data_IF_741306550087
#
_entry.id   IF_741306550087
#
_cell.length_a   1.000
_cell.length_b   1.000
_cell.length_c   1.000
_cell.angle_alpha   90.00
_cell.angle_beta   90.00
_cell.angle_gamma   90.00
#
_symmetry.space_group_name_H-M   'P 1'
#
loop_
_entity.id
_entity.type
_entity.pdbx_description
1 polymer ?
#
# COMPACT_ATOMS: atom_id res chain seq x y z
N UNK A 1 -21.38 14.38 21.61
CA UNK A 1 -20.29 13.73 20.79
C UNK A 1 -19.85 14.42 19.74
N UNK A 2 -18.58 14.75 20.02
CA UNK A 2 -17.63 15.42 19.12
C UNK A 2 -17.56 14.82 18.03
N UNK A 3 -18.17 14.98 16.60
CA UNK A 3 -17.23 14.78 15.15
C UNK A 3 -15.81 15.30 15.33
N UNK A 4 -14.70 13.90 15.13
CA UNK A 4 -13.67 14.07 15.16
C UNK A 4 -14.01 14.39 13.25
N UNK A 5 -13.09 15.81 13.05
CA UNK A 5 -12.86 15.93 11.55
C UNK A 5 -12.03 15.25 11.23
N UNK A 6 -12.17 14.41 9.80
CA UNK A 6 -11.15 13.78 9.49
C UNK A 6 -10.57 15.34 8.91
N UNK A 7 -9.28 14.78 8.92
CA UNK A 7 -8.19 16.05 8.39
C UNK A 7 -8.09 15.44 7.06
N UNK A 8 -8.68 15.46 5.77
CA UNK A 8 -8.34 15.55 4.71
C UNK A 8 -6.66 15.91 4.43
N UNK A 9 -5.86 15.47 4.09
CA UNK A 9 -4.67 15.91 3.73
C UNK A 9 -4.10 16.17 2.90
N UNK A 10 -3.89 18.09 3.18
CA UNK A 10 -4.21 18.98 2.09
C UNK A 10 -2.46 18.75 1.32
N UNK A 11 -2.89 18.77 0.10
CA UNK A 11 -2.10 18.78 -1.44
C UNK A 11 -0.87 19.66 -0.50
N UNK A 12 -0.57 20.53 0.05
CA UNK A 12 0.60 21.31 0.62
C UNK A 12 0.85 20.28 1.71
N UNK A 13 0.71 19.57 2.29
CA UNK A 13 1.48 19.09 3.90
C UNK A 13 2.25 18.02 3.50
N UNK A 14 1.99 17.20 2.60
CA UNK A 14 3.20 16.54 2.18
C UNK A 14 4.55 17.17 1.57
N UNK A 15 4.21 18.39 0.88
CA UNK A 15 5.55 19.24 0.66
C UNK A 15 6.26 19.95 1.86
N UNK A 16 5.25 20.68 2.50
CA UNK A 16 5.60 21.45 4.16
C UNK A 16 6.35 20.32 4.98
N UNK A 17 5.61 18.77 4.92
CA UNK A 17 6.38 18.16 5.85
C UNK A 17 7.83 17.28 5.45
N UNK A 18 7.90 17.39 4.45
CA UNK A 18 9.35 16.77 3.38
C UNK A 18 10.37 17.95 3.87
N UNK A 19 9.69 19.48 4.28
CA UNK A 19 10.73 20.38 4.55
C UNK A 19 12.18 20.76 3.56
N UNK A 20 11.75 20.02 1.91
CA UNK A 20 12.04 20.53 0.46
C UNK A 20 13.31 19.21 0.08
N UNK A 21 13.25 18.48 1.44
CA UNK A 21 14.07 17.21 1.23
C UNK A 21 13.28 16.08 0.13
N UNK A 22 14.24 15.34 -0.83
CA UNK A 22 14.23 14.79 -2.19
C UNK A 22 14.21 13.49 -2.01
N UNK A 23 13.52 12.45 -2.38
CA UNK A 23 13.61 10.85 -2.44
C UNK A 23 13.76 10.03 -3.26
N UNK A 24 14.80 8.97 -3.02
CA UNK A 24 15.06 8.42 -4.36
C UNK A 24 14.44 7.49 -4.44
N UNK A 25 13.79 6.77 -3.63
CA UNK A 25 12.65 5.59 -3.28
C UNK A 25 11.27 6.25 -2.47
N UNK A 26 10.12 5.85 -2.99
CA UNK A 26 8.87 6.34 -2.39
C UNK A 26 8.34 4.97 -2.50
N UNK A 27 7.47 4.72 -1.24
CA UNK A 27 6.35 3.83 -1.54
C UNK A 27 5.62 4.14 -0.77
N UNK A 28 4.10 3.56 -2.00
CA UNK A 28 2.84 4.03 -1.50
C UNK A 28 1.57 3.44 -1.22
N UNK A 29 0.68 3.03 -0.78
CA UNK A 29 -0.16 2.91 -0.31
C UNK A 29 -1.53 3.60 0.23
N UNK A 30 -2.18 4.07 -0.88
CA UNK A 30 -3.02 4.95 -0.79
C UNK A 30 -4.36 4.23 -0.74
N UNK A 31 -5.05 4.88 0.16
CA UNK A 31 -6.33 4.60 0.81
C UNK A 31 -7.58 4.28 -0.55
N UNK A 32 -7.15 3.55 -1.51
CA UNK A 32 -8.15 3.83 -2.64
C UNK A 32 -9.81 3.50 -2.28
N UNK A 33 -10.75 4.72 -3.13
CA UNK A 33 -12.03 3.90 -3.43
C UNK A 33 -12.50 3.33 -4.53
N UNK A 34 -13.36 2.45 -4.09
CA UNK A 34 -13.67 1.65 -4.92
C UNK A 34 -15.21 2.21 -5.13
N UNK A 35 -14.61 2.39 -6.59
CA UNK A 35 -16.43 2.88 -7.06
C UNK A 35 -17.82 1.78 -8.03
N UNK A 36 -18.88 1.62 -7.07
CA UNK A 36 -19.16 0.08 -7.76
C UNK A 36 -20.22 1.24 -8.46
N UNK A 37 -20.50 0.62 -9.75
CA UNK A 37 -21.50 1.24 -11.06
C UNK A 37 -22.95 0.93 -10.48
N UNK A 38 -23.17 0.08 -9.73
CA UNK A 38 -24.64 -1.13 -8.95
C UNK A 38 -24.86 -0.49 -8.29
N UNK A 39 -24.38 0.11 -7.19
CA UNK A 39 -25.01 1.25 -6.02
C UNK A 39 -25.22 -0.40 -4.84
N UNK A 40 -25.09 -1.46 -5.25
CA UNK A 40 -25.32 -2.16 -4.28
C UNK A 40 -23.40 -2.43 -3.38
N UNK A 41 -24.06 -2.13 -2.60
CA UNK A 41 -22.33 -2.48 -1.63
C UNK A 41 -21.99 -3.50 -1.23
N UNK A 42 -20.44 -3.59 -2.41
CA UNK A 42 -20.00 -5.27 -2.34
C UNK A 42 -19.78 -5.18 -0.60
N UNK A 43 -19.35 -6.54 0.00
CA UNK A 43 -18.95 -7.10 1.02
C UNK A 43 -17.75 -5.73 1.59
N UNK A 44 -17.04 -5.82 0.52
CA UNK A 44 -15.85 -5.01 0.71
C UNK A 44 -15.97 -3.56 1.04
N UNK A 45 -17.23 -3.13 0.76
CA UNK A 45 -17.32 -1.55 1.53
C UNK A 45 -17.87 -1.25 3.06
N UNK A 46 -18.43 -2.23 3.16
CA UNK A 46 -18.76 -2.09 4.69
C UNK A 46 -17.33 -2.53 5.94
N UNK A 47 -16.10 -3.34 4.83
CA UNK A 47 -15.00 -2.72 5.76
C UNK A 47 -14.43 -1.41 5.69
N UNK A 48 -14.51 -1.01 4.30
CA UNK A 48 -13.93 -0.01 3.82
C UNK A 48 -14.66 1.44 4.63
N UNK A 49 -15.86 1.10 5.29
CA UNK A 49 -16.78 2.22 6.09
C UNK A 49 -15.40 2.41 7.80
N UNK A 50 -14.05 2.16 7.66
CA UNK A 50 -13.45 1.90 8.83
C UNK A 50 -12.17 2.96 8.68
N UNK A 51 -11.95 3.48 6.91
CA UNK A 51 -11.32 4.06 6.77
C UNK A 51 -11.62 5.35 5.51
N UNK A 52 -11.09 6.66 5.85
CA UNK A 52 -11.46 7.43 4.82
C UNK A 52 -10.51 7.01 3.35
N UNK A 53 -11.40 6.71 2.63
CA UNK A 53 -10.81 6.89 1.25
C UNK A 53 -10.72 8.22 0.55
N UNK A 54 -9.71 7.95 -0.26
CA UNK A 54 -9.23 8.75 -1.41
C UNK A 54 -10.01 8.51 -2.69
N UNK A 55 -10.80 10.08 -3.53
CA UNK A 55 -10.97 9.52 -4.96
C UNK A 55 -9.63 9.77 -5.92
N UNK A 56 -10.02 8.66 -6.71
CA UNK A 56 -8.74 8.91 -8.16
C UNK A 56 -7.92 10.26 -7.83
N UNK A 57 -8.94 11.28 -7.90
CA UNK A 57 -8.43 12.92 -8.54
C UNK A 57 -7.51 13.32 -7.14
N UNK A 58 -8.52 13.00 -6.09
CA UNK A 58 -7.29 13.71 -4.63
C UNK A 58 -5.85 12.46 -4.82
N UNK A 59 -6.18 11.08 -5.21
CA UNK A 59 -4.95 10.90 -5.35
C UNK A 59 -3.51 10.89 -6.22
N UNK A 60 -4.13 11.75 -7.33
CA UNK A 60 -3.66 12.35 -8.21
C UNK A 60 -2.95 13.39 -8.03
N UNK A 61 -3.52 14.37 -7.79
CA UNK A 61 -3.31 15.59 -7.01
C UNK A 61 -2.67 15.99 -6.41
N UNK A 62 -2.00 14.90 -5.62
CA UNK A 62 -0.52 14.70 -4.22
C UNK A 62 0.70 15.05 -5.20
N UNK A 63 1.46 16.02 -4.74
CA UNK A 63 2.39 16.83 -5.13
C UNK A 63 3.86 15.93 -4.86
N UNK A 64 3.38 14.47 -5.54
CA UNK A 64 4.32 13.55 -5.35
C UNK A 64 6.10 13.91 -6.39
N UNK A 65 5.08 13.99 -7.41
CA UNK A 65 6.58 14.83 -8.05
C UNK A 65 7.61 15.70 -7.37
N UNK A 66 7.22 16.54 -6.44
CA UNK A 66 7.79 17.74 -5.87
C UNK A 66 8.27 17.20 -4.96
N UNK A 67 8.20 16.03 -4.22
CA UNK A 67 9.20 15.27 -3.40
C UNK A 67 10.08 14.43 -4.13
N UNK A 68 9.98 13.91 -5.20
CA UNK A 68 10.49 13.27 -5.51
C UNK A 68 11.83 13.45 -6.37
N UNK A 69 13.04 12.49 -6.18
CA UNK A 69 14.27 13.21 -6.60
C UNK A 69 14.17 12.96 -8.21
N UNK A 70 15.12 13.86 -8.44
CA UNK A 70 15.00 13.69 -10.32
C UNK A 70 15.71 12.11 -10.89
N UNK A 71 16.49 11.58 -10.30
CA UNK A 71 16.81 9.59 -10.54
C UNK A 71 15.66 8.98 -9.44
N UNK A 72 14.44 8.51 -9.37
CA UNK A 72 14.04 8.39 -8.38
C UNK A 72 12.66 6.85 -8.33
N UNK A 73 12.85 5.76 -7.86
CA UNK A 73 12.24 4.88 -8.15
C UNK A 73 10.43 4.93 -7.07
N UNK A 74 9.54 4.42 -7.57
CA UNK A 74 8.29 4.22 -7.24
C UNK A 74 7.32 3.53 -7.18
N UNK A 75 7.18 2.39 -5.66
CA UNK A 75 6.46 1.15 -5.63
C UNK A 75 5.18 2.05 -5.08
N UNK A 76 4.20 1.42 -5.91
CA UNK A 76 2.60 1.93 -6.01
C UNK A 76 1.82 0.44 -5.61
N UNK A 77 1.43 0.24 -4.55
CA UNK A 77 0.23 -0.92 -4.08
C UNK A 77 -0.99 -0.26 -4.73
N UNK A 78 -1.35 -1.44 -5.53
CA UNK A 78 -2.90 -1.06 -5.82
C UNK A 78 -3.47 -2.82 -6.21
N UNK A 79 -5.03 -2.41 -5.71
CA UNK A 79 -5.58 -4.06 -6.23
C UNK A 79 -5.94 -3.55 -7.65
N UNK A 80 -6.11 -5.24 -7.92
CA UNK A 80 -6.15 -5.78 -8.90
C UNK A 80 -6.79 -4.85 -9.75
N UNK A 81 -8.08 -4.71 -9.27
CA UNK A 81 -9.28 -4.15 -10.10
C UNK A 81 -8.92 -2.89 -10.27
N UNK A 82 -8.04 -2.03 -9.72
CA UNK A 82 -7.93 -0.58 -10.48
C UNK A 82 -6.36 -0.12 -11.10
N UNK A 83 -5.74 -1.47 -11.86
CA UNK A 83 -4.55 -1.52 -12.25
C UNK A 83 -4.95 -0.53 -13.31
N UNK A 84 -5.75 -0.06 -13.95
CA UNK A 84 -5.84 1.33 -14.69
C UNK A 84 -5.57 2.55 -14.19
N UNK A 85 -6.18 2.79 -13.34
CA UNK A 85 -6.10 3.93 -11.84
C UNK A 85 -5.05 4.09 -11.44
N UNK A 86 -4.00 2.66 -11.38
CA UNK A 86 -3.00 2.67 -10.57
C UNK A 86 -1.86 3.16 -11.58
N UNK A 87 -1.99 3.17 -12.82
CA UNK A 87 -1.00 3.49 -13.90
C UNK A 87 -1.85 5.25 -13.90
N UNK A 88 -2.55 6.03 -13.65
CA UNK A 88 -3.22 6.90 -14.28
C UNK A 88 -2.44 7.82 -12.79
N UNK A 89 -2.00 7.43 -12.22
CA UNK A 89 -1.57 7.57 -10.30
C UNK A 89 -0.14 7.64 -10.98
N UNK A 90 0.40 6.75 -11.00
CA UNK A 90 2.19 6.76 -11.30
C UNK A 90 2.24 7.55 -12.08
N UNK A 91 1.58 8.18 -13.25
CA UNK A 91 1.65 9.19 -14.98
C UNK A 91 1.65 10.36 -13.97
N UNK A 92 0.14 10.39 -13.12
CA UNK A 92 0.22 11.77 -12.97
C UNK A 92 1.49 12.22 -11.61
N UNK A 93 1.95 11.51 -11.07
CA UNK A 93 2.96 11.65 -10.34
C UNK A 93 4.47 11.99 -10.73
N UNK A 94 4.25 12.08 -11.94
CA UNK A 94 5.80 12.13 -12.70
C UNK A 94 6.59 10.91 -13.36
N UNK A 95 6.15 9.15 -12.65
CA UNK A 95 7.13 8.59 -12.93
C UNK A 95 6.36 7.44 -14.04
N UNK A 96 7.11 6.60 -15.30
CA UNK A 96 7.03 6.12 -15.78
C UNK A 96 6.94 4.31 -15.72
N UNK A 97 5.80 3.46 -15.50
CA UNK A 97 6.16 2.43 -15.10
C UNK A 97 6.84 1.42 -16.16
N UNK A 98 7.53 0.44 -15.22
CA UNK A 98 8.46 -0.47 -15.65
C UNK A 98 8.10 -2.05 -15.73
N UNK A 99 7.31 -2.24 -14.29
CA UNK A 99 6.83 -3.37 -14.34
C UNK A 99 5.95 -3.51 -13.09
N UNK A 100 5.96 -4.73 -12.32
CA UNK A 100 5.51 -4.85 -10.63
C UNK A 100 5.83 -6.09 -10.58
N UNK A 101 5.58 -6.18 -8.86
CA UNK A 101 5.29 -7.10 -8.30
C UNK A 101 4.43 -7.61 -7.85
N UNK A 102 4.14 -9.27 -7.75
CA UNK A 102 2.91 -9.70 -7.71
C UNK A 102 2.86 -10.12 -5.89
N UNK A 103 2.20 -9.45 -4.91
CA UNK A 103 2.00 -10.40 -3.57
C UNK A 103 0.99 -11.47 -3.58
N UNK A 104 1.18 -12.45 -4.05
CA UNK A 104 0.15 -14.32 -3.98
C UNK A 104 0.42 -14.07 -2.34
N UNK A 105 -1.03 -13.97 -1.57
CA UNK A 105 -1.47 -14.49 -0.57
C UNK A 105 -1.42 -15.96 -0.18
N UNK A 106 -0.84 -16.21 0.72
CA UNK A 106 -0.65 -17.27 0.77
C UNK A 106 -1.74 -18.03 2.06
N UNK A 107 -2.07 -19.74 2.53
CA UNK A 107 -2.61 -19.30 3.70
C UNK A 107 -1.06 -20.26 4.68
N UNK A 108 -1.30 -21.04 5.68
CA UNK A 108 0.00 -22.06 6.74
C UNK A 108 0.18 -22.84 5.76
N UNK A 109 -0.58 -23.98 5.32
CA UNK A 109 -0.26 -24.90 4.35
C UNK A 109 0.17 -24.42 2.98
N UNK A 110 0.69 -22.97 2.54
CA UNK A 110 1.57 -22.43 1.81
C UNK A 110 0.40 -22.67 0.59
N UNK A 111 -0.66 -22.71 0.02
CA UNK A 111 -1.55 -22.88 -1.04
C UNK A 111 -2.09 -21.32 -0.97
N UNK A 112 -2.85 -21.03 -2.06
CA UNK A 112 -3.22 -19.83 -2.16
C UNK A 112 -3.99 -19.65 -1.61
N UNK A 113 -4.53 -18.29 -0.54
CA UNK A 113 -5.91 -18.00 0.04
C UNK A 113 -6.63 -17.32 -0.71
N UNK A 114 -7.36 -18.54 -1.23
CA UNK A 114 -8.61 -18.79 -1.87
C UNK A 114 -9.83 -17.58 -1.04
N UNK A 115 -9.74 -17.69 0.20
CA UNK A 115 -11.45 -16.95 1.13
C UNK A 115 -11.07 -14.70 0.23
N UNK A 116 -10.60 -14.21 -0.37
CA UNK A 116 -10.68 -13.38 -1.12
C UNK A 116 -12.49 -13.54 -1.50
N UNK A 117 -12.84 -12.26 -1.61
CA UNK A 117 -13.86 -12.02 -2.34
C UNK A 117 -13.50 -11.25 -4.08
N UNK A 118 -14.30 -11.57 -4.85
CA UNK A 118 -14.14 -10.82 -6.12
C UNK A 118 -15.49 -11.08 -6.86
N UNK A 119 -15.86 -10.38 -7.85
CA UNK A 119 -17.07 -10.57 -8.37
C UNK A 119 -16.80 -11.53 -9.91
N UNK A 120 -15.27 -11.90 -10.36
CA UNK A 120 -14.98 -12.52 -11.09
C UNK A 120 -14.06 -13.83 -10.68
N UNK A 121 -12.97 -13.55 -9.93
CA UNK A 121 -12.30 -14.08 -9.63
C UNK A 121 -11.73 -14.29 -8.14
N UNK A 122 -11.12 -15.29 -7.10
CA UNK A 122 -11.13 -14.98 -6.17
C UNK A 122 -9.70 -14.15 -5.80
N UNK A 123 -9.53 -13.33 -5.49
CA UNK A 123 -8.07 -12.42 -5.30
C UNK A 123 -7.33 -12.90 -4.70
N UNK A 124 -6.20 -13.46 -5.14
CA UNK A 124 -5.81 -13.85 -4.03
C UNK A 124 -4.12 -13.09 -4.18
N UNK A 125 -3.77 -12.05 -5.03
CA UNK A 125 -3.11 -11.67 -5.21
C UNK A 125 -2.74 -10.18 -5.25
N UNK A 126 -2.07 -9.31 -4.84
CA UNK A 126 -2.26 -8.09 -5.24
C UNK A 126 -0.92 -7.37 -6.02
N UNK A 127 -1.09 -6.21 -6.44
CA UNK A 127 0.08 -5.73 -7.72
C UNK A 127 0.58 -4.69 -6.55
N UNK A 128 2.10 -4.63 -6.73
CA UNK A 128 3.22 -3.03 -6.28
C UNK A 128 3.84 -3.11 -7.69
N UNK A 129 3.11 -2.09 -8.49
CA UNK A 129 3.56 -1.03 -9.45
C UNK A 129 4.82 -0.75 -9.23
N UNK A 130 5.92 -1.14 -10.28
CA UNK A 130 7.22 -0.68 -10.23
C UNK A 130 7.28 0.84 -11.25
N UNK A 131 7.98 1.63 -10.71
CA UNK A 131 8.20 3.18 -12.11
C UNK A 131 9.42 3.73 -11.65
N UNK A 132 9.91 4.26 -12.87
CA UNK A 132 10.85 5.26 -12.57
C UNK A 132 11.01 6.46 -13.25
N UNK A 133 11.28 7.44 -12.45
CA UNK A 133 11.30 9.01 -12.73
C UNK A 133 13.19 9.33 -13.36
N UNK A 134 13.40 10.08 -14.26
CA UNK A 134 14.75 10.16 -14.91
C UNK A 134 15.69 9.09 -15.82
N UNK A 135 16.23 9.40 -16.12
CA UNK A 135 16.94 8.86 -17.76
C UNK A 135 18.12 7.80 -16.94
N UNK A 136 17.77 6.67 -17.99
CA UNK A 136 18.96 5.30 -17.40
C UNK A 136 18.60 5.07 -15.73
N UNK A 137 17.74 5.11 -15.08
CA UNK A 137 17.33 4.91 -13.50
C UNK A 137 17.46 3.37 -13.57
N UNK A 138 18.03 2.33 -13.35
CA UNK A 138 17.71 1.00 -13.12
C UNK A 138 17.51 0.49 -11.15
N UNK A 139 17.46 -0.48 -10.77
CA UNK A 139 17.28 -1.39 -9.81
C UNK A 139 18.72 -1.19 -9.94
N UNK A 140 19.08 -1.42 -8.11
CA UNK A 140 20.40 -1.90 -7.74
C UNK A 140 21.33 -3.06 -8.29
N UNK A 141 22.05 -3.52 -7.93
CA UNK A 141 22.45 -5.00 -9.02
C UNK A 141 21.92 -6.18 -7.78
N UNK A 142 21.60 -5.95 -6.30
CA UNK A 142 21.09 -7.19 -5.95
C UNK A 142 19.27 -7.50 -6.49
N UNK A 143 19.32 -6.14 -6.63
CA UNK A 143 17.51 -5.95 -7.39
C UNK A 143 17.50 -6.53 -8.85
N UNK A 144 18.25 -6.78 -9.72
CA UNK A 144 18.18 -7.15 -10.88
C UNK A 144 18.04 -8.95 -10.88
N UNK A 145 18.24 -9.38 -9.77
CA UNK A 145 17.95 -11.14 -9.83
C UNK A 145 17.05 -11.32 -9.08
N UNK A 146 15.97 -10.01 -8.26
CA UNK A 146 15.21 -10.39 -7.41
C UNK A 146 13.74 -10.58 -8.62
N UNK A 147 13.08 -11.83 -8.39
CA UNK A 147 11.61 -12.49 -8.69
C UNK A 147 10.70 -11.38 -8.23
N UNK A 148 10.07 -11.30 -9.57
CA UNK A 148 9.02 -10.24 -9.10
C UNK A 148 7.72 -10.67 -8.70
N UNK A 149 7.89 -12.17 -6.93
CA UNK A 149 7.13 -12.37 -6.83
C UNK A 149 7.25 -12.49 -5.27
N UNK A 150 6.65 -11.92 -4.69
CA UNK A 150 6.33 -12.58 -2.83
C UNK A 150 5.20 -13.45 -2.64
N UNK A 151 5.49 -14.06 -1.87
CA UNK A 151 4.47 -15.17 -1.15
C UNK A 151 4.78 -15.13 0.74
N UNK A 152 3.45 -14.74 1.33
CA UNK A 152 3.33 -14.34 2.26
C UNK A 152 2.22 -14.66 2.97
N UNK A 153 1.14 -15.23 3.91
CA UNK A 153 0.52 -15.29 4.98
C UNK A 153 0.23 -13.61 4.76
N UNK A 154 -1.59 -13.63 4.56
CA UNK A 154 -2.61 -12.09 4.59
C UNK A 154 -2.22 -12.07 6.20
N UNK A 155 -1.94 -10.87 6.57
CA UNK A 155 -2.18 -10.46 8.18
C UNK A 155 -3.35 -9.57 8.05
N UNK A 156 -3.23 -8.60 9.29
CA UNK A 156 -4.30 -7.83 9.58
C UNK A 156 -4.84 -6.95 8.40
N UNK A 157 -6.09 -6.55 8.13
CA UNK A 157 -7.03 -5.79 7.25
C UNK A 157 -5.77 -4.91 6.36
N UNK A 158 -5.54 -5.08 5.07
CA UNK A 158 -4.84 -4.08 4.40
C UNK A 158 -3.17 -3.83 5.17
N UNK A 159 -2.68 -4.61 5.96
CA UNK A 159 -1.37 -4.52 5.87
C UNK A 159 -1.02 -5.04 5.19
N UNK A 160 0.52 -4.45 4.31
CA UNK A 160 1.09 -5.13 3.23
C UNK A 160 2.38 -5.86 3.61
N UNK A 161 3.16 -7.40 3.04
CA UNK A 161 4.05 -7.60 3.51
C UNK A 161 5.54 -6.96 4.18
N UNK A 162 5.83 -7.27 5.45
CA UNK A 162 7.10 -6.07 5.89
C UNK A 162 8.23 -7.49 4.89
N UNK A 163 8.07 -7.90 4.22
CA UNK A 163 9.30 -8.61 3.33
C UNK A 163 9.44 -7.44 2.29
N UNK A 164 8.62 -7.00 1.82
CA UNK A 164 8.85 -5.84 0.52
C UNK A 164 9.77 -5.08 1.04
N UNK A 165 9.57 -4.22 1.98
CA UNK A 165 10.24 -3.20 2.48
C UNK A 165 12.51 -3.50 2.44
N UNK A 166 12.38 -4.68 2.85
CA UNK A 166 14.14 -4.89 3.04
C UNK A 166 14.03 -5.62 1.26
N UNK A 167 13.17 -5.67 0.53
CA UNK A 167 13.28 -5.82 -0.73
C UNK A 167 13.47 -4.79 -1.46
N UNK A 168 13.18 -3.27 -1.36
CA UNK A 168 12.69 -2.42 -1.79
C UNK A 168 14.29 -1.46 -1.32
N UNK A 169 15.03 -1.76 -0.20
CA UNK A 169 16.20 -1.13 0.40
C UNK A 169 17.23 -1.93 -0.38
N UNK A 170 17.42 -3.50 -0.73
CA UNK A 170 18.06 -4.26 -1.87
C UNK A 170 18.21 -3.52 -2.89
N UNK A 171 16.90 -2.52 -3.68
CA UNK A 171 16.50 -2.59 -5.01
C UNK A 171 16.94 -1.57 -5.13
N UNK A 172 16.73 -0.50 -4.39
CA UNK A 172 16.57 1.18 -4.54
C UNK A 172 17.36 1.82 -3.78
N UNK A 173 17.84 2.87 -4.05
CA UNK A 173 18.85 4.38 -2.99
C UNK A 173 17.57 4.73 -2.21
N UNK A 174 18.70 5.11 -0.96
CA UNK A 174 17.83 5.95 0.22
C UNK A 174 18.53 7.50 -0.82
N UNK A 175 17.02 8.19 -0.09
CA UNK A 175 16.72 8.60 0.99
C UNK A 175 14.97 7.67 0.64
N UNK A 176 14.47 7.18 1.57
CA UNK A 176 13.03 6.88 1.40
C UNK A 176 12.00 7.18 2.11
N UNK A 177 10.93 6.99 1.17
CA UNK A 177 9.92 7.84 1.51
C UNK A 177 8.93 6.87 1.49
N UNK A 178 7.96 6.45 2.37
CA UNK A 178 6.77 5.71 2.89
C UNK A 178 5.22 7.21 2.71
N UNK A 179 4.76 6.62 1.84
CA UNK A 179 3.24 7.72 1.75
C UNK A 179 2.14 6.46 2.18
N UNK A 180 1.11 7.42 2.97
CA UNK A 180 0.08 6.53 3.95
C UNK A 180 0.74 5.53 4.72
N UNK A 181 1.68 5.65 5.47
CA UNK A 181 2.71 4.87 6.46
C UNK A 181 1.47 4.39 7.68
N UNK A 182 2.04 3.09 7.86
CA UNK A 182 1.47 2.07 9.22
C UNK A 182 2.38 2.42 10.21
N UNK A 183 2.17 2.85 11.48
CA UNK A 183 3.37 2.65 12.49
C UNK A 183 4.98 3.33 11.97
N UNK A 184 5.36 2.54 12.87
CA UNK A 184 7.25 2.72 12.46
C UNK A 184 8.15 2.71 11.94
N UNK A 185 8.76 2.91 11.08
CA UNK A 185 10.16 2.17 10.42
C UNK A 185 11.89 3.02 10.32
N UNK A 186 11.85 2.27 10.73
CA UNK A 186 13.61 2.70 11.07
C UNK A 186 14.04 3.02 9.38
N UNK A 187 14.91 3.82 9.15
CA UNK A 187 15.79 4.63 8.05
C UNK A 187 14.16 5.26 7.17
N UNK A 188 13.29 5.00 7.25
CA UNK A 188 12.22 6.22 6.52
C UNK A 188 12.09 7.29 6.79
N UNK A 189 11.48 8.17 5.61
CA UNK A 189 10.63 9.04 6.48
C UNK A 189 9.07 8.67 6.07
N UNK A 190 8.20 8.65 7.43
CA UNK A 190 6.65 8.47 7.22
C UNK A 190 5.95 8.74 6.95
N UNK A 191 4.83 9.53 6.19
CA UNK A 191 3.90 10.24 6.00
C UNK A 191 2.62 9.46 5.95
N UNK A 192 1.48 9.48 6.91
CA UNK A 192 0.26 9.48 6.21
C UNK A 192 -0.93 9.42 8.07
N UNK A 193 -1.60 9.15 8.06
CA UNK A 193 -2.50 9.10 9.34
C UNK A 193 -1.98 8.49 10.72
N UNK A 194 -1.68 7.37 10.59
CA UNK A 194 -1.02 6.50 10.85
C UNK A 194 0.30 6.28 10.96
N UNK A 195 1.03 7.40 10.29
CA UNK A 195 2.26 6.98 10.61
C UNK A 195 2.62 7.45 11.68
N UNK A 196 2.71 6.95 13.52
CA UNK A 196 2.86 7.55 14.26
C UNK A 196 3.57 5.93 15.54
N UNK A 197 4.30 6.15 16.73
CA UNK A 197 4.59 4.87 16.95
C UNK A 197 3.49 4.03 17.92
N UNK A 198 2.41 5.16 18.06
CA UNK A 198 1.37 4.78 19.28
C UNK A 198 0.28 4.04 18.21
N UNK A 199 0.39 3.43 17.13
CA UNK A 199 -0.52 2.83 15.88
C UNK A 199 -0.09 1.16 16.50
N UNK A 200 -1.27 0.93 17.09
CA UNK A 200 -2.21 -0.41 17.43
C UNK A 200 -3.68 -0.37 16.17
N UNK A 201 -3.15 -2.07 15.51
CA UNK A 201 -4.16 -2.52 14.80
C UNK A 201 -5.30 -2.72 15.47
N UNK A 202 -6.37 -1.88 15.22
CA UNK A 202 -7.52 -1.73 15.94
C UNK A 202 -9.07 -2.84 15.13
N UNK A 203 -8.48 -3.76 14.97
CA UNK A 203 -9.07 -5.29 14.60
C UNK A 203 -7.88 -6.56 14.89
N UNK A 204 -8.50 -7.71 14.80
CA UNK A 204 -8.30 -9.33 15.19
C UNK A 204 -7.16 -9.38 14.03
N UNK A 205 -6.24 -9.32 13.73
CA UNK A 205 -5.42 -9.96 13.24
C UNK A 205 -6.09 -11.44 12.75
N UNK A 206 -5.62 -12.21 11.73
CA UNK A 206 -5.94 -13.25 11.11
C UNK A 206 -5.80 -14.27 12.11
N UNK A 207 -4.39 -14.00 12.63
CA UNK A 207 -4.14 -15.49 13.72
C UNK A 207 -5.17 -14.90 15.13
N UNK A 208 -5.41 -13.98 15.21
CA UNK A 208 -6.19 -14.07 16.98
C UNK A 208 -7.91 -14.11 16.52
N UNK A 209 -8.02 -13.99 15.33
CA UNK A 209 -9.27 -14.58 14.96
C UNK A 209 -9.61 -16.30 14.79
N UNK A 210 -8.28 -16.79 14.42
CA UNK A 210 -8.24 -18.09 14.58
C UNK A 210 -8.16 -18.53 16.65
N UNK A 211 -7.42 -17.70 16.80
CA UNK A 211 -7.72 -18.11 18.53
C UNK A 211 -9.19 -17.90 19.15
N UNK A 212 -9.82 -17.14 18.93
CA UNK A 212 -11.31 -16.74 19.44
C UNK A 212 -12.29 -17.78 18.86
N UNK A 213 -11.94 -18.42 17.76
CA UNK A 213 -12.83 -19.74 17.18
C UNK A 213 -12.69 -20.72 17.54
N UNK A 214 -10.91 -21.35 18.56
CA UNK A 214 -10.49 -22.21 19.29
C UNK A 214 -11.06 -22.06 20.82
N UNK A 215 -11.21 -20.95 21.49
CA UNK A 215 -11.96 -20.23 22.39
C UNK A 215 -13.53 -20.20 22.57
N UNK A 216 -14.09 -20.02 21.37
CA UNK A 216 -15.38 -20.44 21.21
C UNK A 216 -15.71 -21.68 21.19
N UNK A 217 -15.38 -22.89 21.17
CA UNK A 217 -15.24 -24.37 20.88
C UNK A 217 -14.97 -24.95 21.89
N UNK A 218 -14.35 -24.71 22.82
CA UNK A 218 -13.70 -25.52 24.44
C UNK A 218 -15.05 -24.98 25.36
N UNK A 219 -16.16 -24.17 24.87
CA UNK A 219 -17.07 -23.79 25.71
C UNK A 219 -18.22 -24.39 25.41
N UNK A 220 -17.97 -25.09 24.24
CA UNK A 220 -18.92 -26.14 24.18
C UNK A 220 -19.40 -27.41 24.46
#
# INVERSE_FOLDING_TARGET
MTSEQIVYLDENDLIKFCGGKKFKTILADPPWQFQNRTGKVAPEHKRLSRYSTMTLEEIKALPVESVADDNSHLYLWVPNALLPEGLEVMKAWGFQYKGNIVWEKVRKDGFPDGRGVGFYFRNVTELLLFGTKGKNVRTLQPGRSQVNLIRSMKREHSRKPDEIIGLIEKCSNAPFLELFARGERNNWTLWGDQANIDYEPDWDTYANATKAKERKKTKE
#
